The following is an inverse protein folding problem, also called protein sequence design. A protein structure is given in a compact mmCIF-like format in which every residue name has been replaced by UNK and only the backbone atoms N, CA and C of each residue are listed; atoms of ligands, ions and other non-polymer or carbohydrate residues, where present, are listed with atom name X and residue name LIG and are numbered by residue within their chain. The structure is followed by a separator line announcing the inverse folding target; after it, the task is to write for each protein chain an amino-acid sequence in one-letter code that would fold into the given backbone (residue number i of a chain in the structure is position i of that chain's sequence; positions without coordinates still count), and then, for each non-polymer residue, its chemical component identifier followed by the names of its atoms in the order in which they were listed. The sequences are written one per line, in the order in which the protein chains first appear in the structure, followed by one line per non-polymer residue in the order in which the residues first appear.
data_IF_303770562119
#
_entry.id   IF_303770562119
#
_cell.length_a   1.000
_cell.length_b   1.000
_cell.length_c   1.000
_cell.angle_alpha   90.00
_cell.angle_beta   90.00
_cell.angle_gamma   90.00
#
_symmetry.space_group_name_H-M   'P 1'
#
loop_
_entity.id
_entity.type
_entity.pdbx_description
1 polymer ?
#
# COMPACT_ATOMS: atom_id res chain seq x y z
N UNK A 1 43.26 -21.28 14.78
CA UNK A 1 42.54 -20.21 13.91
C UNK A 1 40.77 -19.91 13.77
N UNK A 2 40.18 -19.45 15.23
CA UNK A 2 39.12 -19.55 15.51
C UNK A 2 38.33 -18.18 14.38
N UNK A 3 37.30 -18.66 13.89
CA UNK A 3 36.29 -17.41 13.29
C UNK A 3 35.33 -16.73 14.66
N UNK A 4 36.02 -15.55 13.83
CA UNK A 4 34.59 -14.06 14.86
C UNK A 4 33.96 -13.49 14.19
N UNK A 5 32.92 -13.55 14.76
CA UNK A 5 32.10 -12.80 14.99
C UNK A 5 31.28 -12.12 13.58
N UNK A 6 29.64 -12.55 13.55
CA UNK A 6 28.98 -11.40 13.01
C UNK A 6 28.00 -11.21 13.85
N UNK A 7 28.21 -10.21 15.38
CA UNK A 7 27.19 -10.24 16.02
C UNK A 7 25.21 -9.59 15.38
N UNK A 8 24.52 -10.54 15.59
CA UNK A 8 23.32 -10.54 15.62
C UNK A 8 23.04 -8.78 17.10
N UNK A 9 22.77 -7.62 16.24
CA UNK A 9 22.33 -6.56 16.67
C UNK A 9 21.44 -5.74 15.87
N UNK A 10 20.08 -6.87 15.75
CA UNK A 10 19.10 -6.50 15.66
C UNK A 10 18.06 -5.50 17.16
N UNK A 11 17.59 -4.34 16.77
CA UNK A 11 17.26 -4.24 17.50
C UNK A 11 16.06 -4.66 18.15
N UNK A 12 16.62 -4.95 19.86
CA UNK A 12 15.07 -5.95 20.89
C UNK A 12 15.61 -4.83 21.70
N UNK A 13 14.28 -4.19 21.47
CA UNK A 13 13.70 -3.88 22.85
C UNK A 13 14.08 -5.08 24.22
N UNK A 14 14.61 -4.60 25.44
CA UNK A 14 14.73 -5.77 26.42
C UNK A 14 13.68 -6.20 26.95
N UNK A 15 13.31 -7.44 27.24
CA UNK A 15 12.34 -8.38 27.74
C UNK A 15 12.51 -7.64 28.97
N UNK A 16 12.00 -6.27 29.50
CA UNK A 16 11.23 -5.45 30.15
C UNK A 16 9.87 -5.31 29.85
N UNK A 17 8.72 -6.17 30.38
CA UNK A 17 7.56 -5.94 30.56
C UNK A 17 7.26 -5.83 28.97
N UNK A 18 6.39 -6.45 28.06
CA UNK A 18 4.93 -6.21 27.57
C UNK A 18 3.60 -4.98 27.81
N UNK A 19 4.47 -3.97 28.75
CA UNK A 19 3.63 -2.87 29.90
C UNK A 19 3.82 -1.67 29.21
N UNK A 20 4.35 -1.21 28.26
CA UNK A 20 4.01 0.24 27.71
C UNK A 20 3.78 0.07 26.15
N UNK A 21 2.31 0.30 25.98
CA UNK A 21 1.58 0.17 24.97
C UNK A 21 2.05 1.49 24.37
N UNK A 22 3.06 1.55 23.57
CA UNK A 22 4.20 2.48 22.59
C UNK A 22 4.34 1.76 21.77
N UNK A 23 4.79 2.62 20.56
CA UNK A 23 5.11 2.34 19.28
C UNK A 23 6.20 3.17 18.86
N UNK A 24 7.34 2.95 18.30
CA UNK A 24 8.73 3.95 18.70
C UNK A 24 8.37 4.31 17.22
N UNK A 25 8.23 5.45 17.06
CA UNK A 25 8.35 6.44 16.00
C UNK A 25 9.08 7.69 15.65
N UNK A 26 10.14 7.09 14.39
CA UNK A 26 11.20 8.15 14.25
C UNK A 26 10.91 9.61 13.49
N UNK A 27 9.60 9.52 12.58
CA UNK A 27 9.30 10.94 12.16
C UNK A 27 7.55 10.19 11.61
N UNK A 28 7.04 11.40 11.93
CA UNK A 28 5.79 11.71 11.50
C UNK A 28 5.52 13.44 10.61
N UNK A 29 4.50 12.88 9.04
CA UNK A 29 4.59 14.17 8.30
C UNK A 29 3.43 13.69 7.36
N UNK A 30 3.11 14.69 6.53
CA UNK A 30 2.33 14.81 5.28
C UNK A 30 3.13 15.15 4.27
N UNK A 31 2.79 13.87 3.25
CA UNK A 31 3.75 14.65 1.87
C UNK A 31 2.85 13.93 0.82
N UNK A 32 3.26 13.82 -0.56
CA UNK A 32 2.67 13.12 -1.45
C UNK A 32 3.36 11.93 -1.40
N UNK A 33 2.50 10.81 -1.26
CA UNK A 33 3.21 9.48 -1.85
C UNK A 33 4.19 9.57 -3.11
N UNK A 34 4.75 9.03 -2.76
CA UNK A 34 6.52 8.85 -3.94
C UNK A 34 6.39 7.76 -4.67
N UNK A 35 5.65 6.82 -4.68
CA UNK A 35 5.89 5.16 -5.15
C UNK A 35 4.14 4.85 -5.10
N UNK A 36 4.07 3.26 -5.60
CA UNK A 36 2.92 3.01 -5.59
C UNK A 36 1.72 3.47 -6.86
N UNK A 37 0.45 2.65 -6.57
CA UNK A 37 -0.73 3.14 -7.02
C UNK A 37 -1.38 4.57 -6.46
N UNK A 38 -0.65 5.16 -5.29
CA UNK A 38 -0.87 6.29 -5.40
C UNK A 38 0.03 7.51 -5.15
N UNK A 39 1.00 7.50 -6.21
CA UNK A 39 1.81 8.10 -6.05
C UNK A 39 1.55 9.89 -6.88
N UNK A 40 1.96 10.97 -6.01
CA UNK A 40 1.45 11.74 -6.29
C UNK A 40 0.10 12.92 -5.42
N UNK A 41 -0.87 11.99 -4.64
CA UNK A 41 -1.66 11.85 -3.98
C UNK A 41 -0.96 12.09 -2.16
N UNK A 42 -1.64 13.25 -1.66
CA UNK A 42 -1.65 13.43 -0.39
C UNK A 42 -1.61 12.18 0.91
N UNK A 43 -1.02 12.02 1.23
CA UNK A 43 -0.82 10.37 2.37
C UNK A 43 -0.42 11.55 3.90
N UNK A 44 -0.52 10.61 4.75
CA UNK A 44 0.09 11.28 6.32
C UNK A 44 1.20 9.74 6.15
N UNK A 45 2.38 9.99 6.60
CA UNK A 45 3.44 9.20 7.06
C UNK A 45 3.98 8.92 8.10
N UNK A 46 3.53 7.48 8.75
CA UNK A 46 4.08 7.01 10.19
C UNK A 46 5.26 6.40 10.08
N UNK A 47 6.52 6.80 10.40
CA UNK A 47 7.51 6.04 10.07
C UNK A 47 8.19 5.41 11.38
N UNK A 48 8.62 4.01 11.65
CA UNK A 48 8.57 3.55 12.80
C UNK A 48 10.20 3.32 12.99
N UNK A 49 11.00 2.91 13.71
CA UNK A 49 12.25 2.68 14.21
C UNK A 49 12.61 1.22 13.95
N UNK A 50 13.60 0.67 13.49
CA UNK A 50 14.12 -1.15 13.71
C UNK A 50 13.77 -1.82 12.28
N UNK A 51 14.13 -1.99 11.96
CA UNK A 51 14.37 -2.63 10.73
C UNK A 51 15.07 -4.30 10.92
N UNK A 52 14.63 -5.35 10.21
CA UNK A 52 15.46 -7.13 10.15
C UNK A 52 15.78 -6.88 9.12
N UNK A 53 16.50 -5.43 7.73
CA UNK A 53 17.48 -6.19 7.00
C UNK A 53 17.84 -5.11 7.38
N UNK A 54 19.71 -4.94 6.19
CA UNK A 54 20.58 -4.29 6.29
C UNK A 54 21.07 -3.82 4.93
N UNK A 55 19.93 -3.60 4.01
CA UNK A 55 19.61 -3.25 2.33
C UNK A 55 20.76 -2.40 1.82
N UNK A 56 21.77 -2.94 1.17
CA UNK A 56 23.45 -2.37 0.56
C UNK A 56 22.80 -0.90 0.06
N UNK A 57 21.29 -0.60 0.03
CA UNK A 57 21.19 0.81 -0.28
C UNK A 57 19.83 1.64 0.19
N UNK A 58 19.85 0.97 1.04
CA UNK A 58 18.65 1.43 2.14
C UNK A 58 18.69 3.35 2.26
N UNK A 59 17.80 4.09 2.21
CA UNK A 59 17.69 5.37 1.72
C UNK A 59 17.21 6.27 2.98
N UNK A 60 16.88 5.25 4.11
CA UNK A 60 16.53 5.62 5.38
C UNK A 60 17.19 4.85 6.31
N UNK A 61 18.46 4.40 6.29
CA UNK A 61 19.52 3.73 7.21
C UNK A 61 19.64 4.17 8.48
N UNK A 62 19.37 5.55 8.35
CA UNK A 62 19.62 6.33 9.46
C UNK A 62 18.06 5.53 10.59
N UNK A 63 17.58 5.87 10.40
CA UNK A 63 16.70 5.63 10.80
C UNK A 63 16.46 4.41 11.68
N UNK A 64 17.62 3.36 11.53
CA UNK A 64 17.55 2.44 12.46
C UNK A 64 18.61 2.17 13.22
N UNK A 65 19.60 3.29 12.57
CA UNK A 65 20.90 3.30 13.84
C UNK A 65 20.48 3.81 15.13
N UNK A 66 21.55 2.90 16.37
CA UNK A 66 21.25 3.15 17.34
C UNK A 66 21.16 4.45 18.38
N UNK A 67 21.42 5.32 17.55
CA UNK A 67 21.61 7.05 17.80
C UNK A 67 20.38 7.52 17.68
N UNK A 68 19.73 7.01 16.39
CA UNK A 68 18.41 7.66 15.91
C UNK A 68 17.43 7.77 17.16
N UNK A 69 17.01 9.69 17.22
CA UNK A 69 16.19 9.60 17.73
C UNK A 69 14.42 8.94 17.75
N UNK A 70 13.92 8.56 18.78
CA UNK A 70 12.70 8.22 18.68
C UNK A 70 11.61 8.62 19.93
N UNK A 71 10.11 8.21 19.20
CA UNK A 71 9.26 9.20 20.15
C UNK A 71 8.59 7.98 20.47
N UNK A 72 8.14 7.66 21.72
CA UNK A 72 7.30 6.24 21.70
C UNK A 72 6.32 7.02 22.12
N UNK A 73 5.07 6.65 21.30
CA UNK A 73 3.67 7.06 20.94
C UNK A 73 2.67 5.81 21.18
N UNK A 74 1.48 6.30 21.72
CA UNK A 74 0.42 5.46 22.14
C UNK A 74 -0.48 5.07 20.49
N UNK A 75 -0.89 3.81 20.29
CA UNK A 75 -2.29 4.09 19.20
C UNK A 75 -2.76 5.20 19.08
N UNK A 76 -3.24 5.72 20.14
CA UNK A 76 -4.19 6.89 20.20
C UNK A 76 -3.81 7.99 19.97
N UNK A 77 -2.25 8.64 20.50
CA UNK A 77 -1.43 9.53 19.85
C UNK A 77 -1.37 9.58 18.26
N UNK A 78 -0.66 8.62 17.67
CA UNK A 78 -0.79 8.08 16.08
C UNK A 78 -1.97 8.68 15.57
N UNK A 79 -3.02 7.88 15.72
CA UNK A 79 -4.36 8.59 15.06
C UNK A 79 -5.06 9.45 15.08
N UNK A 80 -4.71 10.41 16.22
CA UNK A 80 -5.61 11.67 16.72
C UNK A 80 -4.48 12.48 15.61
N UNK A 81 -2.98 11.94 15.53
CA UNK A 81 -2.11 13.45 14.69
C UNK A 81 -2.71 12.93 12.82
N UNK A 82 -3.10 11.29 12.56
CA UNK A 82 -3.55 10.92 11.61
C UNK A 82 -4.88 11.58 11.23
N UNK A 83 -6.09 11.74 12.15
CA UNK A 83 -7.13 12.47 12.15
C UNK A 83 -7.29 14.44 11.71
N UNK A 84 -5.81 14.74 12.53
CA UNK A 84 -5.51 15.88 12.38
C UNK A 84 -5.05 16.49 10.97
N UNK A 85 -4.64 15.66 10.18
CA UNK A 85 -3.82 15.61 8.69
C UNK A 85 -4.65 16.12 7.94
N UNK A 86 -5.65 15.77 7.87
CA UNK A 86 -7.01 15.73 6.80
C UNK A 86 -6.71 14.82 5.46
N UNK A 87 -5.46 13.91 5.83
CA UNK A 87 -4.85 12.76 4.82
C UNK A 87 -6.07 11.99 4.63
N UNK A 88 -6.78 11.20 3.43
CA UNK A 88 -7.14 9.99 3.13
C UNK A 88 -6.57 9.05 3.17
N UNK A 89 -5.00 9.12 2.65
CA UNK A 89 -4.30 7.91 3.04
C UNK A 89 -3.42 7.98 3.71
N UNK A 90 -2.81 7.21 4.63
CA UNK A 90 -1.91 6.81 5.67
C UNK A 90 -0.97 5.77 5.55
N UNK A 91 0.11 6.14 5.07
CA UNK A 91 1.14 5.29 4.87
C UNK A 91 1.85 4.54 6.46
N UNK A 92 1.98 3.90 6.75
CA UNK A 92 2.52 2.99 7.95
C UNK A 92 3.74 2.22 7.43
N UNK A 93 5.21 3.14 7.71
CA UNK A 93 6.47 2.78 7.09
C UNK A 93 7.06 2.38 8.10
N UNK A 94 8.88 2.33 7.66
CA UNK A 94 10.02 2.78 8.28
C UNK A 94 10.19 1.52 9.44
N UNK A 95 11.80 1.54 9.66
CA UNK A 95 12.46 0.08 9.73
C UNK A 95 11.27 -0.76 8.93
N UNK A 96 11.21 -1.63 9.31
CA UNK A 96 9.88 -2.98 9.17
C UNK A 96 8.79 -2.50 9.69
N UNK A 97 8.12 -2.17 9.76
CA UNK A 97 6.68 -1.72 10.38
C UNK A 97 6.29 -3.39 11.06
N UNK A 98 6.03 -4.12 10.19
CA UNK A 98 5.38 -5.29 10.78
C UNK A 98 6.15 -6.30 12.19
N UNK A 99 7.26 -5.45 12.18
CA UNK A 99 7.84 -5.71 13.44
C UNK A 99 7.41 -5.10 14.45
N UNK A 100 6.31 -4.15 14.89
CA UNK A 100 6.12 -3.53 15.80
C UNK A 100 4.19 -4.33 16.34
N UNK A 101 4.58 -4.81 17.13
CA UNK A 101 3.12 -5.69 18.05
C UNK A 101 2.02 -4.97 17.80
N UNK A 102 1.81 -3.85 18.01
CA UNK A 102 0.31 -2.82 18.03
C UNK A 102 0.04 -2.61 16.38
N UNK A 103 0.83 -2.93 15.72
CA UNK A 103 0.46 -2.22 14.41
C UNK A 103 -1.01 -3.05 14.17
N UNK A 104 -1.68 -4.39 14.35
CA UNK A 104 -3.13 -4.75 14.12
C UNK A 104 -3.87 -4.02 14.88
N UNK A 105 -3.31 -3.22 15.86
CA UNK A 105 -4.25 -2.33 16.70
C UNK A 105 -4.25 -1.04 15.65
N UNK A 106 -3.21 -0.71 15.83
CA UNK A 106 -3.24 1.29 15.20
C UNK A 106 -4.06 0.72 14.21
N UNK A 107 -4.05 0.00 12.72
CA UNK A 107 -4.77 0.02 11.62
C UNK A 107 -5.95 -0.24 11.71
N UNK A 108 -6.54 -1.06 13.20
CA UNK A 108 -8.21 -1.19 13.34
C UNK A 108 -8.85 0.70 13.69
N UNK A 109 -7.58 0.84 14.44
CA UNK A 109 -8.03 2.00 15.03
C UNK A 109 -8.52 3.35 14.18
N UNK A 110 -6.79 3.03 12.61
CA UNK A 110 -7.31 4.06 11.99
C UNK A 110 -8.42 3.90 11.28
N UNK A 111 -8.75 3.00 10.69
CA UNK A 111 -9.79 2.56 9.80
C UNK A 111 -11.07 2.73 10.73
N UNK A 112 -11.01 2.87 11.42
CA UNK A 112 -12.70 3.33 12.54
C UNK A 112 -12.52 4.97 12.73
N UNK A 113 -11.56 5.55 12.30
CA UNK A 113 -11.62 7.02 12.70
C UNK A 113 -12.46 7.55 11.56
N UNK A 114 -13.37 8.86 11.96
CA UNK A 114 -14.47 9.11 10.62
C UNK A 114 -13.67 9.55 9.51
N UNK A 115 -14.46 9.23 8.38
CA UNK A 115 -14.27 9.02 7.41
C UNK A 115 -13.43 11.05 7.01
N UNK A 116 -12.25 10.81 6.67
CA UNK A 116 -12.10 12.49 5.84
C UNK A 116 -12.86 12.97 4.95
N UNK A 117 -12.53 14.39 5.02
CA UNK A 117 -13.53 15.23 4.31
C UNK A 117 -12.69 15.70 2.99
N UNK A 118 -13.03 15.28 2.10
CA UNK A 118 -12.09 16.04 0.62
C UNK A 118 -11.92 17.73 0.41
N UNK A 119 -12.25 18.35 1.95
CA UNK A 119 -11.58 19.68 2.02
C UNK A 119 -13.15 20.57 1.25
N UNK A 120 -13.63 19.78 0.23
CA UNK A 120 -15.33 20.33 -0.56
C UNK A 120 -16.24 19.90 0.36
N UNK A 121 -16.43 19.02 1.77
CA UNK A 121 -17.66 18.66 2.44
C UNK A 121 -17.77 17.29 2.19
N UNK A 122 -17.41 17.04 0.57
CA UNK A 122 -17.42 15.33 0.52
C UNK A 122 -17.02 14.29 1.47
N UNK A 123 -16.90 13.19 1.88
CA UNK A 123 -16.56 12.01 2.36
C UNK A 123 -15.75 11.59 1.33
N UNK A 124 -14.19 11.39 2.16
CA UNK A 124 -13.25 10.16 1.24
C UNK A 124 -12.51 9.29 2.11
N UNK A 125 -12.99 7.82 1.80
CA UNK A 125 -12.69 6.42 2.19
C UNK A 125 -11.04 6.82 2.83
N UNK A 126 -11.04 6.72 4.15
CA UNK A 126 -9.67 6.00 4.98
C UNK A 126 -9.12 4.70 4.36
N UNK A 127 -7.60 5.18 3.82
CA UNK A 127 -6.73 4.14 3.08
C UNK A 127 -5.88 4.25 4.23
N UNK A 128 -5.40 3.00 4.59
CA UNK A 128 -3.86 2.31 5.27
C UNK A 128 -3.20 1.63 4.19
N UNK A 129 -2.17 1.93 4.59
CA UNK A 129 -0.80 1.50 3.35
C UNK A 129 -0.11 0.61 4.50
N UNK A 130 0.64 -0.69 4.57
CA UNK A 130 1.59 -1.04 4.62
C UNK A 130 2.76 -1.52 3.77
N UNK A 131 4.08 -0.31 4.39
CA UNK A 131 5.47 -0.70 3.62
C UNK A 131 5.88 -1.41 3.87
N UNK A 132 6.03 -2.79 3.72
CA UNK A 132 6.88 -4.00 4.33
C UNK A 132 7.70 -4.38 3.47
N UNK A 133 9.27 -4.81 3.56
CA UNK A 133 10.06 -5.29 3.51
C UNK A 133 9.94 -6.76 2.80
N UNK A 134 8.52 -7.48 3.61
CA UNK A 134 8.11 -8.47 2.64
C UNK A 134 8.95 -9.66 3.51
N UNK A 135 10.09 -9.53 4.74
CA UNK A 135 11.16 -10.58 5.60
C UNK A 135 10.10 -10.73 6.48
N UNK A 136 8.71 -10.52 6.88
CA UNK A 136 7.90 -10.25 8.08
C UNK A 136 6.44 -11.02 7.37
N UNK A 137 6.17 -12.17 9.02
CA UNK A 137 4.74 -12.99 8.49
C UNK A 137 3.42 -11.68 8.32
N UNK A 138 3.29 -12.02 7.13
CA UNK A 138 2.20 -10.75 7.23
C UNK A 138 0.86 -11.80 7.28
N UNK A 139 0.68 -12.61 8.02
CA UNK A 139 -0.79 -13.81 8.23
C UNK A 139 -1.98 -13.05 9.10
N UNK A 140 -1.53 -12.29 10.10
CA UNK A 140 -2.25 -12.03 11.09
C UNK A 140 -2.81 -10.80 10.69
N UNK A 141 -2.29 -9.70 9.78
CA UNK A 141 -2.59 -8.58 8.52
C UNK A 141 -3.04 -9.10 7.77
N UNK A 142 -2.97 -9.86 6.58
CA UNK A 142 -3.59 -10.45 5.79
C UNK A 142 -5.05 -10.76 6.25
N UNK A 143 -5.36 -11.79 7.48
CA UNK A 143 -6.45 -11.93 8.26
C UNK A 143 -7.64 -10.67 8.65
N UNK A 144 -6.40 -9.98 8.92
CA UNK A 144 -7.54 -8.46 9.68
C UNK A 144 -7.76 -8.21 8.36
N UNK A 145 -7.24 -7.72 7.38
CA UNK A 145 -7.86 -7.25 5.93
C UNK A 145 -8.55 -8.16 5.42
N UNK A 146 -9.02 -9.10 5.59
CA UNK A 146 -10.30 -10.01 5.65
C UNK A 146 -11.44 -10.14 6.22
N UNK A 147 -11.13 -9.71 7.11
CA UNK A 147 -12.31 -9.43 8.73
C UNK A 147 -13.09 -7.83 8.00
N UNK A 148 -12.20 -7.05 7.83
CA UNK A 148 -12.38 -5.63 7.55
C UNK A 148 -13.54 -5.99 5.82
N UNK A 149 -13.25 -6.44 5.09
CA UNK A 149 -14.07 -6.86 4.18
C UNK A 149 -14.89 -7.36 4.22
N UNK A 150 -15.31 -8.28 4.83
CA UNK A 150 -16.56 -9.32 5.39
C UNK A 150 -17.24 -8.38 6.36
N UNK A 151 -17.07 -7.40 7.06
CA UNK A 151 -17.62 -6.92 7.86
C UNK A 151 -18.47 -5.55 6.97
N UNK A 152 -17.76 -4.90 5.88
CA UNK A 152 -18.20 -4.47 4.89
C UNK A 152 -19.41 -4.70 4.29
N UNK A 153 -18.73 -6.29 3.88
CA UNK A 153 -19.94 -6.79 2.87
C UNK A 153 -21.25 -7.12 3.67
N UNK A 154 -21.38 -7.85 4.91
CA UNK A 154 -22.22 -8.02 6.04
C UNK A 154 -23.20 -6.47 6.36
N UNK A 155 -22.76 -5.08 6.54
CA UNK A 155 -23.07 -4.18 6.72
C UNK A 155 -24.01 -3.82 5.37
N UNK A 156 -23.40 -3.70 4.15
CA UNK A 156 -24.26 -3.25 2.37
C UNK A 156 -25.31 -4.60 2.61
N UNK A 157 -25.36 -5.97 3.29
CA UNK A 157 -26.31 -7.03 2.43
C UNK A 157 -27.37 -6.45 4.12
N UNK A 158 -27.19 -5.91 5.07
CA UNK A 158 -28.18 -5.67 6.31
C UNK A 158 -29.09 -4.61 5.48
N UNK A 159 -28.03 -3.59 5.11
CA UNK A 159 -28.74 -2.60 4.82
C UNK A 159 -29.90 -2.52 2.62
N UNK A 160 -29.82 -3.84 2.10
CA UNK A 160 -30.47 -4.06 1.14
C UNK A 160 -31.41 -5.49 1.66
N UNK A 161 -31.56 -5.27 2.74
CA UNK A 161 -32.50 -6.76 3.25
C UNK A 161 -34.51 -5.77 2.37
N UNK A 162 -35.02 -5.83 0.91
CA UNK A 162 -35.40 -5.64 0.54
C UNK A 162 -36.92 -6.20 0.95
N UNK A 163 -37.61 -5.41 2.09
CA UNK A 163 -38.96 -6.67 2.58
C UNK A 163 -39.94 -6.34 1.21
N UNK A 164 -39.78 -6.88 -0.23
CA UNK A 164 -41.12 -7.63 -0.45
C UNK A 164 -40.58 -8.56 -1.71
N UNK A 165 -40.45 -10.03 -1.25
CA UNK A 165 -41.05 -10.83 -2.59
C UNK A 165 -42.21 -10.65 -2.91
N UNK A 166 -42.42 -10.32 -4.26
CA UNK A 166 -43.37 -11.36 -5.17
C UNK A 166 -43.49 -10.39 -6.50
N UNK A 167 -42.81 -11.02 -7.57
CA UNK A 167 -43.24 -11.90 -8.54
C UNK A 167 -42.19 -12.39 -10.10
N UNK A 168 -42.22 -13.32 -10.53
CA UNK A 168 -41.36 -13.26 -11.66
C UNK A 168 -42.66 -12.57 -12.88
N UNK A 169 -42.04 -12.11 -14.20
CA UNK A 169 -42.54 -12.07 -15.07
C UNK A 169 -41.03 -12.25 -15.90
N UNK A 170 -41.40 -13.51 -17.18
CA UNK A 170 -40.84 -13.48 -18.18
C UNK A 170 -41.05 -12.20 -18.98
N UNK A 171 -39.96 -11.66 -20.35
CA UNK A 171 -40.16 -11.40 -21.31
C UNK A 171 -39.26 -11.89 -22.00
N UNK A 172 -39.32 -12.29 -23.98
CA UNK A 172 -38.16 -12.53 -24.59
C UNK A 172 -37.57 -11.53 -24.93
N UNK A 173 -36.85 -11.61 -26.40
CA UNK A 173 -35.81 -10.57 -26.37
C UNK A 173 -36.27 -10.32 -28.03
N UNK A 174 -35.57 -8.65 -28.12
CA UNK A 174 -35.74 -8.54 -29.57
C UNK A 174 -33.98 -7.76 -29.84
N UNK A 175 -33.75 -8.59 -31.16
CA UNK A 175 -32.28 -8.37 -31.39
C UNK A 175 -31.79 -6.72 -31.81
N UNK A 176 -30.24 -6.65 -31.57
CA UNK A 176 -29.81 -5.08 -32.02
C UNK A 176 -29.84 -5.03 -33.79
N UNK A 177 -29.58 -3.86 -33.61
CA UNK A 177 -29.82 -3.38 -35.30
C UNK A 177 -31.41 -2.49 -35.37
N UNK A 178 -31.62 -0.88 -34.92
CA UNK A 178 -32.03 -0.28 -36.22
C UNK A 178 -32.53 1.01 -35.22
N UNK A 179 -31.50 2.16 -35.42
CA UNK A 179 -31.92 3.91 -35.32
C UNK A 179 -30.82 4.08 -35.37
N UNK A 180 -30.31 4.07 -36.48
CA UNK A 180 -29.96 5.95 -37.39
C UNK A 180 -30.62 6.12 -37.83
N UNK A 181 -30.42 7.50 -37.55
CA UNK A 181 -31.09 8.22 -38.82
C UNK A 181 -32.32 8.80 -38.29
N UNK A 182 -32.67 9.74 -37.55
CA UNK A 182 -33.48 11.08 -37.74
C UNK A 182 -33.71 11.44 -36.26
N UNK A 183 -33.58 12.74 -35.87
CA UNK A 183 -33.79 13.97 -36.63
C UNK A 183 -33.85 15.58 -35.84
N UNK A 184 -33.20 16.39 -35.79
CA UNK A 184 -33.27 17.33 -34.62
C UNK A 184 -34.59 17.66 -34.02
N UNK A 185 -34.68 17.60 -32.72
CA UNK A 185 -35.93 18.28 -32.29
C UNK A 185 -35.61 19.00 -30.69
N UNK A 186 -35.59 19.95 -30.66
CA UNK A 186 -35.75 20.39 -29.29
C UNK A 186 -37.01 20.64 -28.85
N UNK A 187 -37.06 20.47 -27.66
CA UNK A 187 -38.47 20.09 -26.86
C UNK A 187 -38.03 19.74 -25.74
N UNK A 188 -38.31 20.81 -24.66
CA UNK A 188 -37.41 21.16 -22.89
C UNK A 188 -38.77 20.13 -22.50
N UNK A 189 -38.55 19.17 -21.57
CA UNK A 189 -39.13 18.32 -20.49
C UNK A 189 -38.63 18.17 -19.60
N UNK A 190 -39.01 18.74 -18.43
CA UNK A 190 -38.09 18.76 -17.18
C UNK A 190 -38.52 17.56 -16.47
N UNK A 191 -38.11 16.02 -17.06
CA UNK A 191 -37.67 15.33 -15.86
C UNK A 191 -37.03 15.46 -15.02
N UNK A 192 -37.69 15.24 -13.69
CA UNK A 192 -36.92 15.04 -12.79
C UNK A 192 -35.94 13.75 -12.45
N UNK A 193 -35.13 13.66 -13.16
CA UNK A 193 -34.07 12.60 -13.04
C UNK A 193 -33.78 11.76 -11.81
N UNK A 194 -34.19 10.81 -11.53
CA UNK A 194 -34.02 10.13 -10.27
C UNK A 194 -32.44 9.89 -10.46
N UNK A 195 -32.30 10.67 -9.14
CA UNK A 195 -30.89 10.32 -8.68
C UNK A 195 -30.39 8.98 -8.22
N UNK A 196 -29.96 8.00 -9.44
CA UNK A 196 -29.31 6.91 -8.98
C UNK A 196 -28.12 7.33 -8.28
N UNK A 197 -28.50 6.98 -6.91
CA UNK A 197 -27.34 6.85 -5.94
C UNK A 197 -26.35 5.74 -6.12
N UNK A 198 -25.28 6.38 -6.83
CA UNK A 198 -24.25 5.48 -6.71
C UNK A 198 -23.69 6.11 -5.36
N UNK A 199 -24.13 5.65 -4.28
CA UNK A 199 -23.48 5.15 -3.22
C UNK A 199 -22.62 3.91 -3.84
N UNK A 200 -21.83 3.74 -3.91
CA UNK A 200 -20.28 2.90 -3.88
C UNK A 200 -20.11 3.09 -2.47
N UNK A 201 -20.18 2.70 -1.92
CA UNK A 201 -20.02 2.85 0.03
C UNK A 201 -18.58 3.33 -0.06
N UNK A 202 -18.42 4.25 0.00
CA UNK A 202 -17.13 4.99 0.64
C UNK A 202 -16.49 3.93 1.71
N UNK A 203 -15.62 3.08 1.27
CA UNK A 203 -15.10 1.90 2.08
C UNK A 203 -13.95 2.48 2.67
N UNK A 204 -13.56 2.28 3.53
CA UNK A 204 -11.91 2.08 4.10
C UNK A 204 -11.29 0.88 3.29
N UNK A 205 -9.84 1.54 3.50
CA UNK A 205 -9.29 0.03 2.82
C UNK A 205 -7.79 -0.35 3.76
N UNK A 206 -7.36 -1.19 3.37
CA UNK A 206 -6.20 -2.21 3.71
C UNK A 206 -5.27 -2.71 2.39
N UNK A 207 -4.29 -2.21 2.40
CA UNK A 207 -3.61 -3.15 1.50
C UNK A 207 -1.94 -2.94 1.73
N UNK A 208 -1.30 -3.88 1.59
CA UNK A 208 0.46 -3.65 1.53
C UNK A 208 0.94 -3.57 0.08
N UNK A 209 1.91 -2.66 -0.03
CA UNK A 209 3.28 -2.10 -0.80
C UNK A 209 4.03 -3.32 0.09
N UNK A 210 4.18 -4.66 -0.81
CA UNK A 210 6.02 -5.22 -0.38
C UNK A 210 6.80 -5.13 -1.19
N UNK A 211 8.20 -4.40 -0.59
CA UNK A 211 9.55 -4.84 -1.09
C UNK A 211 10.11 -5.51 -1.20
N UNK A 212 10.00 -6.36 -2.25
CA UNK A 212 11.19 -7.68 -2.66
C UNK A 212 12.51 -7.10 -2.91
N UNK A 213 12.89 -7.36 -1.94
CA UNK A 213 14.45 -7.72 -2.02
C UNK A 213 15.37 -8.32 -3.17
N UNK A 214 15.33 -7.76 -3.87
CA UNK A 214 16.36 -8.35 -5.13
C UNK A 214 17.91 -8.64 -4.61
N UNK A 215 18.68 -9.58 -5.10
CA UNK A 215 19.98 -9.74 -5.05
C UNK A 215 20.98 -8.33 -4.52
N UNK A 216 20.59 -7.50 -5.45
CA UNK A 216 21.89 -6.44 -5.35
C UNK A 216 21.45 -5.59 -3.86
N UNK A 217 20.23 -6.13 -3.73
CA UNK A 217 20.04 -5.32 -1.82
C UNK A 217 21.12 -6.14 -0.92
N UNK A 218 21.54 -6.83 -1.42
CA UNK A 218 22.43 -8.39 -0.19
C UNK A 218 21.32 -8.98 1.05
N UNK A 219 20.26 -8.96 0.36
CA UNK A 219 18.50 -9.79 1.92
C UNK A 219 17.88 -10.15 0.96
N UNK A 220 17.93 -10.59 -0.55
CA UNK A 220 17.03 -11.81 -0.84
C UNK A 220 16.98 -13.17 -0.21
N UNK A 221 17.76 -13.48 0.40
CA UNK A 221 17.38 -15.04 1.03
C UNK A 221 16.65 -14.78 2.63
N UNK A 222 16.05 -13.34 2.62
CA UNK A 222 15.61 -13.26 4.21
C UNK A 222 14.23 -13.34 3.53
N UNK A 223 13.70 -12.72 2.34
CA UNK A 223 12.44 -13.06 1.98
C UNK A 223 11.43 -14.03 2.15
N UNK A 224 10.20 -13.58 2.07
CA UNK A 224 9.65 -14.67 2.68
C UNK A 224 8.58 -15.28 1.31
N UNK A 225 8.03 -16.34 0.17
CA UNK A 225 8.05 -16.17 -0.71
C UNK A 225 6.08 -16.58 -0.27
N UNK A 226 5.92 -17.09 0.60
CA UNK A 226 4.41 -17.11 1.08
C UNK A 226 3.90 -16.32 2.04
N UNK A 227 4.49 -15.08 2.04
CA UNK A 227 3.67 -13.60 1.59
C UNK A 227 3.49 -13.06 0.29
N UNK A 228 3.95 -13.77 -0.76
CA UNK A 228 3.17 -13.28 -2.27
C UNK A 228 2.02 -13.64 -2.15
N UNK A 229 1.38 -14.97 -1.75
CA UNK A 229 0.02 -15.72 -1.78
C UNK A 229 -0.83 -15.20 -1.02
N UNK A 230 -0.34 -14.08 0.34
CA UNK A 230 -1.27 -13.15 0.98
C UNK A 230 -1.44 -12.51 0.21
N UNK A 231 -0.74 -11.55 -0.70
CA UNK A 231 -1.60 -10.66 -1.90
C UNK A 231 -2.58 -10.16 -2.54
N UNK A 232 -3.29 -9.53 -2.81
CA UNK A 232 -4.19 -9.50 -3.75
C UNK A 232 -4.67 -8.16 -4.96
N UNK A 233 -5.65 -7.85 -5.48
CA UNK A 233 -5.41 -6.89 -6.23
C UNK A 233 -5.43 -5.74 -5.84
N UNK A 234 -5.37 -4.97 -4.78
CA UNK A 234 -5.70 -3.89 -4.07
C UNK A 234 -4.18 -3.88 -3.62
N UNK A 235 -3.32 -4.63 -3.29
CA UNK A 235 -1.89 -4.70 -3.27
C UNK A 235 -0.95 -4.52 -4.26
N UNK A 236 0.25 -4.11 -3.48
CA UNK A 236 1.60 -4.59 -4.84
C UNK A 236 2.69 -4.85 -4.35
N UNK A 237 3.46 -4.83 -5.47
CA UNK A 237 4.59 -5.70 -5.22
C UNK A 237 5.93 -4.77 -6.15
N UNK A 238 6.69 -4.15 -5.12
CA UNK A 238 7.81 -3.26 -5.34
C UNK A 238 9.00 -4.26 -5.52
N UNK A 239 9.65 -3.75 -7.05
CA UNK A 239 11.16 -4.72 -6.94
C UNK A 239 11.74 -3.22 -7.52
N UNK A 240 13.27 -3.13 -6.61
CA UNK A 240 13.91 -1.74 -6.58
C UNK A 240 15.30 -2.85 -7.18
N UNK A 241 15.81 -2.57 -8.31
CA UNK A 241 16.77 -2.91 -8.98
C UNK A 241 17.67 -2.18 -9.26
N UNK A 242 19.07 -2.26 -9.25
CA UNK A 242 20.48 -1.68 -9.38
C UNK A 242 21.37 -2.32 -10.11
N UNK A 243 21.16 -3.16 -11.04
CA UNK A 243 21.89 -3.72 -11.97
C UNK A 243 20.92 -5.02 -13.16
N UNK A 244 21.44 -4.97 -14.31
CA UNK A 244 21.00 -5.96 -14.87
C UNK A 244 20.72 -7.24 -14.06
N UNK A 245 21.58 -7.75 -13.58
CA UNK A 245 21.20 -8.80 -12.29
C UNK A 245 19.74 -8.56 -11.78
N UNK A 246 19.53 -7.86 -11.00
CA UNK A 246 18.55 -7.60 -10.50
C UNK A 246 17.38 -7.66 -11.39
N UNK A 247 17.65 -6.98 -12.67
CA UNK A 247 16.29 -7.14 -13.26
C UNK A 247 16.12 -8.19 -14.43
N UNK A 248 17.16 -9.22 -14.08
CA UNK A 248 16.85 -10.83 -14.65
C UNK A 248 16.32 -11.49 -13.43
N UNK A 249 16.80 -10.85 -12.32
CA UNK A 249 15.82 -11.94 -11.12
C UNK A 249 14.80 -11.40 -10.74
N UNK A 250 14.26 -9.96 -11.09
CA UNK A 250 12.98 -9.29 -10.92
C UNK A 250 12.20 -10.32 -11.95
N UNK A 251 12.61 -10.58 -12.96
CA UNK A 251 11.78 -11.02 -14.38
C UNK A 251 11.67 -12.35 -13.64
N UNK A 252 12.59 -12.87 -13.19
CA UNK A 252 12.13 -14.49 -12.34
C UNK A 252 11.31 -14.50 -11.74
N UNK A 253 11.19 -13.54 -10.80
CA UNK A 253 10.08 -14.19 -9.34
C UNK A 253 9.08 -13.29 -10.27
N UNK A 254 8.70 -12.47 -10.94
CA UNK A 254 7.77 -12.36 -11.24
C UNK A 254 6.80 -13.29 -11.72
N UNK A 255 7.54 -13.80 -12.76
CA UNK A 255 7.08 -15.06 -13.50
C UNK A 255 7.00 -16.27 -13.03
N UNK A 256 7.78 -16.57 -12.02
CA UNK A 256 7.62 -17.66 -11.49
C UNK A 256 6.47 -18.04 -10.15
N UNK A 257 6.17 -16.52 -9.65
CA UNK A 257 4.56 -15.94 -8.58
C UNK A 257 3.76 -15.74 -9.31
N UNK A 258 3.92 -15.50 -10.69
CA UNK A 258 2.55 -14.91 -11.33
C UNK A 258 2.50 -13.77 -10.81
N UNK A 259 2.58 -12.76 -10.77
CA UNK A 259 2.51 -11.51 -9.50
C UNK A 259 2.00 -10.95 -9.78
N UNK A 260 1.74 -10.42 -11.69
CA UNK A 260 0.95 -9.48 -12.23
C UNK A 260 -0.40 -10.32 -12.18
N UNK A 261 -0.83 -11.33 -12.41
CA UNK A 261 -1.72 -12.27 -11.77
C UNK A 261 -2.73 -11.89 -10.67
N UNK A 262 -2.12 -11.78 -10.03
CA UNK A 262 -2.40 -11.60 -8.17
C UNK A 262 -2.78 -9.87 -7.83
N UNK A 263 -1.63 -8.86 -8.03
CA UNK A 263 -1.28 -7.43 -7.55
C UNK A 263 -0.68 -6.60 -8.78
N UNK A 264 -0.77 -5.23 -8.64
CA UNK A 264 0.11 -4.25 -9.49
C UNK A 264 1.62 -4.73 -8.97
N UNK A 265 2.42 -4.67 -9.84
CA UNK A 265 3.86 -5.04 -9.59
C UNK A 265 4.70 -3.80 -10.45
N UNK A 266 5.65 -2.93 -9.84
CA UNK A 266 5.79 -1.95 -10.04
C UNK A 266 7.85 -2.53 -9.83
N UNK A 267 8.53 -1.63 -10.95
CA UNK A 267 9.89 -1.84 -11.08
C UNK A 267 10.39 -0.38 -10.50
N UNK A 268 11.79 -0.20 -9.74
CA UNK A 268 12.12 0.74 -9.23
C UNK A 268 13.77 0.79 -9.68
N UNK A 269 13.86 2.16 -10.09
CA UNK A 269 15.98 2.28 -9.96
C UNK A 269 16.29 2.08 -8.53
N UNK A 270 17.56 1.70 -7.74
CA UNK A 270 18.59 2.20 -7.54
C UNK A 270 18.71 3.44 -8.05
N UNK A 271 18.84 4.59 -7.04
CA UNK A 271 19.10 5.89 -7.57
C UNK A 271 20.38 5.86 -7.50
N UNK A 272 21.01 6.58 -8.51
CA UNK A 272 22.68 6.39 -8.96
C UNK A 272 22.92 5.54 -8.89
N UNK A 273 22.63 4.42 -9.41
CA UNK A 273 23.53 2.74 -9.86
C UNK A 273 22.72 2.34 -11.27
N UNK A 274 22.15 2.79 -11.73
CA UNK A 274 21.14 2.38 -12.36
C UNK A 274 19.70 3.27 -13.27
N UNK A 275 20.19 3.54 -14.45
CA UNK A 275 19.38 4.55 -15.33
C UNK A 275 17.77 3.86 -15.78
N UNK A 276 16.76 4.86 -15.17
CA UNK A 276 15.97 4.16 -15.70
C UNK A 276 14.73 4.13 -17.14
N UNK A 277 16.09 5.29 -17.64
CA UNK A 277 16.08 4.40 -19.85
C UNK A 277 16.60 2.92 -19.75
N UNK A 278 17.27 2.21 -18.54
CA UNK A 278 17.61 0.60 -19.06
C UNK A 278 16.96 -0.04 -18.20
N UNK A 279 15.78 0.51 -17.38
CA UNK A 279 14.78 -0.13 -17.03
C UNK A 279 13.66 -0.31 -17.85
N UNK A 280 13.25 0.96 -18.46
CA UNK A 280 12.12 0.79 -19.67
C UNK A 280 12.53 -0.19 -20.79
N UNK A 281 14.10 0.12 -20.98
CA UNK A 281 14.72 -1.00 -22.69
C UNK A 281 14.11 -2.50 -21.93
N UNK A 282 14.81 -2.57 -20.78
CA UNK A 282 14.08 -3.97 -20.48
C UNK A 282 13.03 -4.73 -20.41
N UNK A 283 12.43 -3.72 -19.95
CA UNK A 283 10.83 -4.20 -19.90
C UNK A 283 10.41 -4.75 -21.71
N UNK A 284 10.43 -3.68 -22.51
CA UNK A 284 10.16 -4.12 -23.18
C UNK A 284 11.02 -5.48 -24.37
N UNK A 285 12.49 -5.58 -23.93
CA UNK A 285 13.11 -6.51 -24.15
C UNK A 285 11.99 -7.66 -23.60
N UNK A 286 12.07 -8.12 -22.33
CA UNK A 286 11.71 -9.10 -21.62
C UNK A 286 9.89 -9.36 -21.93
N UNK A 287 9.49 -8.38 -22.76
CA UNK A 287 7.67 -8.25 -22.88
C UNK A 287 7.02 -7.96 -21.89
N UNK A 288 7.49 -7.68 -20.92
CA UNK A 288 7.02 -7.29 -19.06
C UNK A 288 5.85 -6.43 -19.30
N UNK A 289 4.72 -6.02 -20.18
CA UNK A 289 3.81 -5.51 -20.17
C UNK A 289 2.77 -5.01 -19.11
N UNK A 290 2.64 -6.00 -18.37
CA UNK A 290 2.24 -5.84 -17.04
C UNK A 290 2.49 -5.34 -16.09
N UNK A 291 4.29 -5.10 -15.90
CA UNK A 291 5.05 -4.59 -14.56
C UNK A 291 5.60 -2.98 -14.86
N UNK A 292 5.07 -2.36 -14.15
CA UNK A 292 5.20 -0.90 -14.41
C UNK A 292 6.26 -0.53 -13.98
N UNK A 293 6.96 0.68 -14.33
CA UNK A 293 8.33 0.94 -14.14
C UNK A 293 7.75 2.17 -13.62
N UNK A 294 8.06 2.75 -12.36
CA UNK A 294 8.01 3.90 -11.18
C UNK A 294 9.26 4.53 -10.81
N UNK A 295 9.04 5.94 -11.00
CA UNK A 295 10.14 6.76 -10.63
C UNK A 295 9.52 7.39 -9.29
N UNK A 296 11.22 7.11 -8.32
CA UNK A 296 10.67 7.67 -6.87
C UNK A 296 10.44 9.37 -6.37
N UNK A 297 9.13 9.75 -6.88
CA UNK A 297 8.53 11.51 -7.06
C UNK A 297 9.44 11.94 -6.20
N UNK A 298 9.87 11.60 -4.93
CA UNK A 298 10.15 12.64 -3.80
C UNK A 298 11.84 13.25 -4.09
N UNK A 299 12.45 11.90 -4.78
CA UNK A 299 13.88 12.41 -5.04
C UNK A 299 13.91 13.40 -6.11
N UNK A 300 12.55 13.48 -6.96
CA UNK A 300 12.84 14.50 -8.06
C UNK A 300 12.26 15.56 -7.29
N UNK A 301 10.92 15.79 -6.44
CA UNK A 301 10.67 16.85 -5.68
C UNK A 301 11.68 17.36 -4.93
N UNK A 302 12.50 17.01 -4.31
CA UNK A 302 12.77 16.87 -3.28
C UNK A 302 14.62 16.53 -3.13
N UNK A 303 15.40 17.04 -4.43
CA UNK A 303 16.49 16.08 -4.38
C UNK A 303 17.63 15.99 -3.57
N UNK A 304 17.26 16.78 -2.55
CA UNK A 304 18.37 17.20 -0.94
C UNK A 304 17.95 17.22 0.02
N UNK A 305 16.45 16.64 0.13
CA UNK A 305 16.03 16.06 1.23
C UNK A 305 15.44 14.75 1.56
N UNK A 306 16.24 14.33 2.88
CA UNK A 306 16.42 12.41 3.13
C UNK A 306 15.30 12.76 4.56
N UNK A 307 15.12 13.42 4.90
CA UNK A 307 13.49 13.47 6.05
C UNK A 307 12.40 13.82 5.67
N UNK A 308 11.11 13.34 5.94
CA UNK A 308 9.80 14.33 5.63
C UNK A 308 9.77 14.19 3.93
N UNK A 309 9.84 13.34 3.49
CA UNK A 309 9.46 13.50 1.70
C UNK A 309 8.75 12.72 1.37
#
# INVERSE_FOLDING_TARGET
MSAGVCGETAFRPEQGELSDRRMPVVERFVSVNGEGPRAGRLAAFVRFAGCNLRCSYCDTMWANEPDCPVQLQTVDEIAAWVSSTGAACTTLTGGEPALQPLLPQLVRTLLALPLATDGAGGLAARAVEIETNGAVDLTELARLRSELGASADKDAAASFACPNRTRAAELQGESAQDAFARGSGVSSERGAGQTNSLSAAVRNTLHFTMDWKLPGSGMEERMLPRNLELLGPADTVKLVAGSDDDLREMAHIVRKHALCDRCAVYVSPVFGRIAPARLAAFLQEERLARVTLQLQLHKIIWPNVEKGV
#
